data_IF_726972906254
#
_entry.id   IF_726972906254
#
_cell.length_a   1.000
_cell.length_b   1.000
_cell.length_c   1.000
_cell.angle_alpha   90.00
_cell.angle_beta   90.00
_cell.angle_gamma   90.00
#
_symmetry.space_group_name_H-M   'P 1'
#
loop_
_entity.id
_entity.type
_entity.pdbx_description
1 polymer ?
#
# COMPACT_ATOMS: atom_id res chain seq x y z
N UNK A 1 -8.21 2.75 8.00
CA UNK A 1 -7.47 1.94 9.01
C UNK A 1 -7.38 2.62 10.24
N UNK A 2 -6.94 2.48 11.47
CA UNK A 2 -6.32 2.73 12.18
C UNK A 2 -4.49 2.46 12.59
N UNK A 3 -4.14 3.49 13.32
CA UNK A 3 -2.46 3.21 13.40
C UNK A 3 -1.89 2.29 14.02
N UNK A 4 -3.11 1.90 15.09
CA UNK A 4 -2.94 0.50 16.53
C UNK A 4 -4.33 0.11 16.65
N UNK A 5 -4.40 -0.72 17.54
CA UNK A 5 -5.78 -1.38 18.17
C UNK A 5 -6.36 -0.41 18.46
N UNK A 6 -8.43 -0.42 18.17
CA UNK A 6 -9.09 -0.30 19.52
C UNK A 6 -9.36 -0.95 20.64
N UNK A 7 -9.17 -0.61 21.94
CA UNK A 7 -9.76 -0.49 22.87
C UNK A 7 -10.98 -1.55 22.64
N UNK A 8 -11.12 -2.36 23.17
CA UNK A 8 -12.91 -3.20 23.40
C UNK A 8 -13.34 -2.16 23.95
N UNK A 9 -13.27 -1.31 24.41
CA UNK A 9 -14.65 -0.55 25.42
C UNK A 9 -14.69 0.53 24.66
N UNK A 10 -14.10 0.97 23.39
CA UNK A 10 -14.17 1.72 22.59
C UNK A 10 -15.19 1.24 21.30
N UNK A 11 -14.58 -0.17 21.04
CA UNK A 11 -15.73 -0.70 19.98
C UNK A 11 -16.63 -0.61 20.06
N UNK A 12 -17.40 -1.07 21.35
CA UNK A 12 -19.12 -1.00 21.66
C UNK A 12 -19.43 0.25 21.44
N UNK A 13 -18.96 1.57 21.43
CA UNK A 13 -19.56 2.43 21.57
C UNK A 13 -20.22 2.95 20.59
N UNK A 14 -21.57 3.33 21.14
CA UNK A 14 -22.47 3.27 19.47
C UNK A 14 -22.71 4.47 18.85
N UNK A 15 -21.67 5.79 19.51
CA UNK A 15 -21.51 7.18 19.03
C UNK A 15 -20.35 6.44 17.73
N UNK A 16 -19.11 5.93 18.56
CA UNK A 16 -18.21 6.05 17.58
C UNK A 16 -18.35 4.51 16.42
N UNK A 17 -19.27 3.96 16.26
CA UNK A 17 -19.90 2.96 15.25
C UNK A 17 -20.66 3.31 14.40
N UNK A 18 -21.21 4.70 14.79
CA UNK A 18 -22.21 5.30 13.48
C UNK A 18 -20.94 6.45 12.86
N UNK A 19 -20.04 6.34 13.74
CA UNK A 19 -18.61 7.26 12.58
C UNK A 19 -18.23 6.34 11.93
N UNK A 20 -18.11 5.02 11.81
CA UNK A 20 -17.08 3.72 11.29
C UNK A 20 -15.61 3.96 11.50
N UNK A 21 -15.86 4.59 12.89
CA UNK A 21 -14.57 4.41 13.35
C UNK A 21 -13.67 3.42 14.61
N UNK A 22 -14.83 2.96 14.99
CA UNK A 22 -14.64 1.86 16.09
C UNK A 22 -14.38 0.69 14.95
N UNK A 23 -14.90 0.22 13.83
CA UNK A 23 -14.90 -0.87 13.59
C UNK A 23 -13.34 -0.96 12.18
N UNK A 24 -12.68 0.20 12.46
CA UNK A 24 -11.53 0.73 12.05
C UNK A 24 -10.32 -0.86 12.48
N UNK A 25 -9.74 -1.45 11.03
CA UNK A 25 -8.78 -2.39 11.19
C UNK A 25 -7.35 -1.49 11.97
N UNK A 26 -6.55 -1.75 12.41
CA UNK A 26 -5.17 -1.22 12.83
C UNK A 26 -4.61 -2.78 11.02
N UNK A 27 -3.76 -1.59 10.43
CA UNK A 27 -3.23 -1.97 9.42
C UNK A 27 -2.59 -3.12 9.02
N UNK A 28 -1.58 -3.12 9.93
CA UNK A 28 -0.81 -4.62 10.06
C UNK A 28 -2.00 -5.95 10.67
N UNK A 29 -3.03 -5.89 11.15
CA UNK A 29 -4.10 -6.93 11.60
C UNK A 29 -4.71 -7.61 9.98
N UNK A 30 -5.18 -6.25 9.23
CA UNK A 30 -5.44 -6.15 7.81
C UNK A 30 -4.82 -7.09 6.90
N UNK A 31 -2.89 -6.54 7.22
CA UNK A 31 -2.07 -7.28 6.08
C UNK A 31 -2.34 -8.92 6.50
N UNK A 32 -2.28 -9.12 8.10
CA UNK A 32 -2.27 -10.69 8.31
C UNK A 32 -3.47 -11.62 8.11
N UNK A 33 -5.01 -10.96 7.78
CA UNK A 33 -6.11 -11.36 7.55
C UNK A 33 -5.72 -11.56 6.04
N UNK A 34 -5.41 -10.93 4.98
CA UNK A 34 -5.01 -11.21 3.38
C UNK A 34 -4.07 -12.49 3.63
N UNK A 35 -3.01 -12.52 4.44
CA UNK A 35 -2.06 -13.12 4.51
C UNK A 35 -2.83 -14.57 4.50
N UNK A 36 -4.04 -14.88 6.00
CA UNK A 36 -4.60 -16.30 5.89
C UNK A 36 -5.78 -16.39 4.24
N UNK A 37 -6.63 -15.45 3.87
CA UNK A 37 -6.79 -15.34 2.71
C UNK A 37 -5.92 -15.82 0.90
N UNK A 38 -4.54 -16.24 1.35
CA UNK A 38 -3.58 -16.31 0.30
C UNK A 38 -3.43 -14.95 -0.95
N UNK A 39 -3.72 -14.07 0.17
CA UNK A 39 -2.93 -12.67 -0.38
C UNK A 39 -1.95 -12.45 0.49
N UNK A 40 -0.94 -12.61 0.06
CA UNK A 40 0.41 -12.35 1.04
C UNK A 40 1.00 -10.98 0.55
N UNK A 41 0.57 -9.65 -0.42
CA UNK A 41 1.09 -8.73 -0.84
C UNK A 41 -0.34 -8.07 -1.51
N UNK A 42 -0.15 -6.87 -0.51
CA UNK A 42 -1.44 -5.87 -0.96
C UNK A 42 -0.58 -4.29 -0.87
N UNK A 43 -1.14 -3.57 -1.89
CA UNK A 43 -0.56 -2.10 -2.48
C UNK A 43 -1.71 -1.07 -1.80
N UNK A 44 -1.09 0.11 -1.11
CA UNK A 44 -1.51 1.06 -1.46
C UNK A 44 -1.68 1.98 -2.04
N UNK A 45 -2.92 2.85 -2.84
CA UNK A 45 -2.92 3.37 -3.78
C UNK A 45 -3.00 4.98 -3.56
N UNK A 46 -3.99 5.18 -2.54
CA UNK A 46 -4.04 6.33 -1.80
C UNK A 46 -4.16 6.31 -0.25
N UNK A 47 -3.74 7.31 0.43
CA UNK A 47 -3.72 7.39 1.86
C UNK A 47 -4.36 9.05 2.25
N UNK A 48 -5.54 9.26 3.20
CA UNK A 48 -5.62 10.33 3.30
C UNK A 48 -5.67 9.77 4.85
N UNK A 49 -5.35 11.12 6.00
CA UNK A 49 -5.86 11.16 7.19
C UNK A 49 -7.01 11.70 7.60
N UNK A 50 -7.40 11.12 8.59
CA UNK A 50 -8.78 11.67 9.11
C UNK A 50 -8.79 12.43 10.27
N UNK A 51 -9.22 13.48 10.46
CA UNK A 51 -9.43 14.76 11.39
C UNK A 51 -10.56 13.98 12.49
N UNK A 52 -10.39 13.99 13.31
CA UNK A 52 -12.03 13.54 14.25
C UNK A 52 -12.20 15.16 14.68
N UNK A 53 -13.28 15.97 14.07
CA UNK A 53 -13.50 16.90 14.44
C UNK A 53 -14.86 17.10 15.91
N UNK A 54 -15.24 16.19 16.67
CA UNK A 54 -15.97 15.70 17.32
C UNK A 54 -14.83 16.21 18.78
N UNK A 55 -14.84 16.88 19.39
CA UNK A 55 -13.63 16.97 20.96
C UNK A 55 -14.35 15.69 22.22
N UNK A 56 -15.97 15.28 22.24
CA UNK A 56 -15.85 14.45 22.86
C UNK A 56 -15.72 12.95 22.66
N UNK A 57 -16.00 12.86 21.55
CA UNK A 57 -15.31 11.68 20.55
C UNK A 57 -13.31 11.55 20.70
N UNK A 58 -13.00 12.64 20.28
CA UNK A 58 -11.25 12.41 20.11
C UNK A 58 -10.94 12.14 21.75
N UNK A 59 -11.31 12.94 22.37
CA UNK A 59 -11.50 12.20 24.16
C UNK A 59 -11.29 11.02 24.69
N UNK A 60 -12.49 10.61 24.03
CA UNK A 60 -12.28 8.55 24.18
C UNK A 60 -11.69 8.44 23.29
N UNK A 61 -11.55 8.35 22.29
CA UNK A 61 -10.36 7.81 21.23
C UNK A 61 -8.99 7.73 21.79
N UNK A 62 -8.94 8.71 22.41
CA UNK A 62 -7.56 9.29 22.59
C UNK A 62 -6.65 9.67 21.55
N UNK A 63 -5.27 8.38 21.62
CA UNK A 63 -3.96 8.72 20.96
C UNK A 63 -4.01 7.55 19.45
N UNK A 64 -5.29 7.42 19.09
CA UNK A 64 -5.43 6.53 17.89
C UNK A 64 -5.92 7.58 16.76
N UNK A 65 -4.94 7.60 15.70
CA UNK A 65 -4.86 7.91 14.56
C UNK A 65 -5.67 7.04 13.46
N UNK A 66 -6.44 7.76 12.79
CA UNK A 66 -7.35 7.16 12.00
C UNK A 66 -7.01 7.68 10.06
N UNK A 67 -6.70 6.94 9.41
CA UNK A 67 -6.74 6.78 8.17
C UNK A 67 -7.52 6.68 7.16
N UNK A 68 -8.18 7.08 5.87
CA UNK A 68 -8.99 6.05 4.68
C UNK A 68 -8.03 6.20 3.65
N UNK A 69 -7.70 4.63 3.87
CA UNK A 69 -6.53 4.64 2.35
C UNK A 69 -7.59 3.61 1.70
N UNK A 70 -6.97 3.66 0.41
CA UNK A 70 -7.48 2.71 -1.01
C UNK A 70 -6.91 1.40 -1.10
N UNK A 71 -6.87 0.52 -0.96
CA UNK A 71 -6.23 -0.94 -1.42
C UNK A 71 -6.14 -1.58 -2.65
N UNK A 72 -5.28 -2.29 -3.15
CA UNK A 72 -4.94 -3.11 -4.27
C UNK A 72 -4.77 -4.33 -3.62
N UNK A 73 -5.63 -5.61 -3.22
CA UNK A 73 -5.26 -7.18 -3.59
C UNK A 73 -5.10 -7.82 -4.57
N UNK A 74 -4.02 -8.52 -4.81
CA UNK A 74 -4.17 -9.29 -5.80
C UNK A 74 -4.09 -11.14 -5.24
N UNK A 75 -4.69 -11.71 -5.67
CA UNK A 75 -4.86 -13.41 -5.68
C UNK A 75 -4.33 -14.07 -6.63
N UNK A 76 -2.89 -14.33 -6.10
CA UNK A 76 -1.85 -14.54 -7.18
C UNK A 76 -1.02 -15.62 -6.50
N UNK A 77 -1.10 -16.64 -7.06
CA UNK A 77 0.06 -18.26 -5.95
C UNK A 77 1.94 -18.08 -6.12
N UNK A 78 2.16 -16.92 -7.07
CA UNK A 78 3.45 -16.61 -7.02
C UNK A 78 3.77 -15.24 -6.08
N UNK A 79 3.13 -14.72 -5.35
CA UNK A 79 3.32 -13.72 -4.67
C UNK A 79 3.98 -14.28 -3.24
N UNK A 80 4.97 -13.39 -2.88
CA UNK A 80 5.98 -13.74 -1.60
C UNK A 80 4.79 -13.02 -0.28
N UNK A 81 5.41 -13.01 0.84
CA UNK A 81 4.90 -11.82 2.46
C UNK A 81 6.16 -10.71 2.06
N UNK A 82 7.19 -10.56 1.24
CA UNK A 82 8.06 -9.32 0.88
C UNK A 82 8.96 -8.88 -0.68
N UNK A 83 8.98 -8.03 -0.64
CA UNK A 83 9.91 -7.96 -2.04
C UNK A 83 10.84 -8.37 -2.04
N UNK A 84 11.09 -8.91 -2.94
CA UNK A 84 12.58 -10.21 -3.41
C UNK A 84 12.86 -9.79 -4.60
N UNK A 85 14.11 -9.30 -4.72
CA UNK A 85 14.65 -9.26 -5.98
C UNK A 85 15.26 -10.22 -6.62
N UNK A 86 14.78 -10.22 -7.96
CA UNK A 86 14.91 -11.19 -9.43
C UNK A 86 15.82 -10.35 -10.36
N UNK A 87 15.76 -9.03 -10.38
CA UNK A 87 16.35 -8.58 -11.26
C UNK A 87 15.19 -7.87 -12.17
N UNK A 88 14.12 -8.13 -12.06
CA UNK A 88 13.52 -8.01 -13.67
C UNK A 88 12.90 -6.17 -13.84
N UNK A 89 12.62 -6.36 -15.01
CA UNK A 89 12.24 -4.92 -15.25
C UNK A 89 10.94 -5.29 -15.67
N UNK A 90 10.13 -4.35 -15.66
CA UNK A 90 8.85 -3.83 -16.15
C UNK A 90 8.83 -2.51 -16.58
N UNK A 91 8.24 -2.55 -17.95
CA UNK A 91 7.92 -1.35 -18.91
C UNK A 91 6.28 -1.07 -19.05
N UNK A 92 5.71 -0.15 -18.88
CA UNK A 92 4.26 0.59 -19.47
C UNK A 92 4.50 0.71 -21.13
N UNK A 93 3.23 0.22 -21.65
CA UNK A 93 3.10 0.24 -22.60
C UNK A 93 2.55 1.28 -23.48
N UNK A 94 2.10 1.97 -22.34
CA UNK A 94 0.48 3.51 -22.69
C UNK A 94 -1.05 2.56 -23.15
N UNK A 95 -1.06 1.88 -23.31
CA UNK A 95 -1.97 1.03 -23.69
C UNK A 95 -3.38 1.01 -22.95
N UNK A 96 -3.40 1.55 -21.65
CA UNK A 96 -4.89 1.91 -21.42
C UNK A 96 -4.92 3.00 -21.55
N UNK A 97 -6.70 3.01 -22.12
CA UNK A 97 -7.66 4.16 -22.51
C UNK A 97 -7.06 5.30 -21.88
N UNK A 98 -7.23 5.79 -20.51
CA UNK A 98 -7.56 6.68 -19.49
C UNK A 98 -5.96 6.94 -18.87
N UNK A 99 -4.75 6.21 -19.09
CA UNK A 99 -4.01 6.31 -18.54
C UNK A 99 -2.70 6.06 -19.52
N UNK A 100 -2.53 7.08 -20.81
CA UNK A 100 -1.72 6.83 -22.19
C UNK A 100 -0.33 6.62 -21.47
N UNK A 101 0.08 8.06 -20.29
CA UNK A 101 1.07 8.49 -20.35
C UNK A 101 2.24 7.91 -19.17
N UNK A 102 1.26 7.26 -18.11
CA UNK A 102 2.01 6.73 -16.63
C UNK A 102 1.00 5.85 -16.13
N UNK A 103 0.96 4.93 -15.73
CA UNK A 103 0.43 4.39 -14.84
C UNK A 103 0.67 3.77 -13.47
N UNK A 104 -0.10 3.98 -12.20
CA UNK A 104 -0.05 4.24 -10.92
C UNK A 104 -0.55 2.47 -10.28
N UNK A 105 0.59 1.57 -9.91
CA UNK A 105 0.01 0.41 -9.41
C UNK A 105 -0.23 0.77 -8.21
N UNK A 106 0.52 1.86 -7.55
CA UNK A 106 0.51 1.82 -5.80
C UNK A 106 1.06 3.61 -6.14
N UNK A 107 1.19 3.82 -4.52
CA UNK A 107 1.42 5.12 -4.48
C UNK A 107 3.04 4.86 -4.66
N UNK A 108 4.12 4.01 -4.41
CA UNK A 108 5.70 3.86 -5.24
C UNK A 108 5.52 3.42 -5.86
N UNK A 109 5.12 2.96 -6.88
CA UNK A 109 4.88 2.44 -8.49
C UNK A 109 4.43 3.05 -9.59
N UNK A 110 4.97 4.31 -10.28
CA UNK A 110 4.49 4.94 -10.80
C UNK A 110 5.37 4.72 -12.48
N UNK A 111 4.98 4.06 -13.02
CA UNK A 111 5.37 3.62 -14.42
C UNK A 111 4.73 4.87 -15.87
N UNK A 112 5.95 5.33 -16.01
CA UNK A 112 5.69 6.06 -17.07
C UNK A 112 5.96 5.51 -18.98
N UNK A 113 4.96 5.81 -19.74
CA UNK A 113 4.96 5.08 -21.33
C UNK A 113 6.68 4.91 -21.79
N UNK A 114 6.83 3.55 -21.65
CA UNK A 114 8.06 3.21 -22.36
C UNK A 114 9.33 3.68 -21.89
N UNK A 115 9.02 3.44 -20.93
CA UNK A 115 10.31 3.51 -19.15
C UNK A 115 10.49 2.25 -18.64
N UNK A 116 11.75 1.66 -18.44
CA UNK A 116 11.85 0.67 -18.03
C UNK A 116 11.96 0.60 -16.62
N UNK A 117 11.59 0.01 -15.87
CA UNK A 117 11.85 0.55 -14.36
C UNK A 117 11.86 -1.19 -13.49
N UNK A 118 13.22 -1.02 -12.41
CA UNK A 118 13.50 -2.16 -11.81
C UNK A 118 11.78 -2.39 -10.26
N UNK A 119 11.91 -3.99 -10.39
CA UNK A 119 10.72 -4.22 -9.65
C UNK A 119 11.03 -5.23 -8.63
N UNK A 120 10.41 -5.70 -7.86
CA UNK A 120 10.50 -6.61 -6.86
C UNK A 120 9.88 -8.00 -7.49
N UNK A 121 9.81 -9.36 -7.39
CA UNK A 121 8.92 -10.52 -7.80
C UNK A 121 7.53 -10.24 -7.60
N UNK A 122 7.34 -9.48 -6.45
CA UNK A 122 5.49 -9.25 -6.63
C UNK A 122 5.22 -8.37 -7.46
N UNK A 123 5.87 -7.74 -7.72
CA UNK A 123 5.19 -6.06 -8.79
C UNK A 123 5.08 -7.07 -9.90
N UNK A 124 6.06 -7.83 -10.64
CA UNK A 124 6.54 -8.16 -11.53
C UNK A 124 5.38 -9.26 -11.85
N UNK A 125 5.10 -10.28 -10.92
CA UNK A 125 3.49 -11.37 -10.79
C UNK A 125 2.82 -10.02 -11.21
N UNK A 126 2.55 -9.33 -10.46
CA UNK A 126 0.96 -8.48 -10.35
C UNK A 126 0.90 -7.84 -11.89
N UNK A 127 1.67 -7.36 -12.27
CA UNK A 127 1.49 -6.73 -14.23
C UNK A 127 1.79 -7.97 -14.99
N UNK A 128 2.23 -9.25 -14.75
CA UNK A 128 2.42 -10.44 -15.69
C UNK A 128 0.86 -11.19 -15.61
N UNK A 129 0.19 -11.35 -14.43
CA UNK A 129 -0.59 -12.44 -14.04
C UNK A 129 -1.74 -11.80 -13.97
N UNK A 130 -1.80 -10.80 -13.95
CA UNK A 130 -3.47 -10.09 -13.56
C UNK A 130 -3.84 -9.38 -15.08
N UNK A 131 -4.78 -8.65 -14.96
CA UNK A 131 -5.16 -8.04 -16.56
C UNK A 131 -4.63 -6.92 -17.22
N UNK A 132 -3.19 -6.64 -15.65
CA UNK A 132 -2.25 -5.55 -16.51
C UNK A 132 -1.13 -6.33 -17.44
N UNK A 133 -1.61 -7.69 -17.87
CA UNK A 133 -0.20 -8.39 -18.42
C UNK A 133 -0.23 -7.86 -19.86
N UNK A 134 -1.54 -7.47 -20.35
CA UNK A 134 -1.36 -6.62 -21.84
C UNK A 134 -0.59 -5.59 -22.20
N UNK A 135 -0.60 -5.04 -20.68
CA UNK A 135 -0.25 -3.14 -21.04
C UNK A 135 0.79 -3.44 -20.37
N UNK A 136 1.60 -4.25 -20.25
CA UNK A 136 3.35 -4.41 -19.79
C UNK A 136 4.02 -5.17 -20.45
N UNK A 137 5.08 -4.87 -20.59
CA UNK A 137 6.20 -5.67 -20.91
C UNK A 137 7.13 -5.85 -19.82
N UNK A 138 7.32 -7.21 -19.61
CA UNK A 138 8.82 -7.38 -18.02
C UNK A 138 9.37 -8.50 -18.65
N UNK A 139 10.72 -7.92 -18.13
CA UNK A 139 11.99 -8.89 -18.62
C UNK A 139 12.76 -8.95 -17.38
N UNK A 140 13.01 -10.64 -17.78
CA UNK A 140 13.19 -11.25 -16.56
C UNK A 140 13.01 -12.61 -16.18
N UNK A 141 13.39 -13.22 -15.20
CA UNK A 141 12.24 -14.32 -14.51
C UNK A 141 13.01 -14.49 -13.19
N UNK A 142 12.69 -15.51 -12.33
CA UNK A 142 12.89 -15.70 -11.03
C UNK A 142 14.11 -17.12 -10.76
N UNK A 143 14.31 -17.23 -12.02
CA UNK A 143 15.82 -18.12 -12.05
C UNK A 143 17.22 -17.80 -10.98
N UNK A 144 17.44 -16.26 -10.50
CA UNK A 144 18.22 -16.10 -9.88
C UNK A 144 17.74 -15.00 -8.73
N UNK A 145 18.01 -14.89 -7.43
CA UNK A 145 17.66 -14.35 -6.63
C UNK A 145 18.93 -13.83 -5.94
N UNK A 146 18.71 -12.45 -5.93
CA UNK A 146 19.42 -11.42 -5.40
C UNK A 146 19.71 -10.55 -3.81
N UNK A 147 18.33 -11.14 -3.37
CA UNK A 147 18.14 -10.67 -2.14
C UNK A 147 16.72 -9.83 -2.42
N UNK A 148 16.89 -8.66 -0.67
CA UNK A 148 15.75 -8.13 -1.07
C UNK A 148 15.45 -7.13 -1.92
N UNK A 149 14.66 -6.70 -2.44
CA UNK A 149 14.62 -5.82 -3.51
C UNK A 149 14.04 -4.39 -1.85
N UNK A 150 14.53 -3.15 -2.33
CA UNK A 150 13.95 -1.79 -1.63
C UNK A 150 13.20 -1.30 -2.30
N UNK A 151 12.11 -2.24 -2.02
CA UNK A 151 10.75 -1.70 -2.45
C UNK A 151 10.67 -0.26 -1.24
N UNK A 152 10.07 1.09 -1.28
CA UNK A 152 10.16 2.36 -0.55
C UNK A 152 8.93 1.72 0.48
N UNK A 153 8.28 0.62 0.36
CA UNK A 153 7.37 0.22 1.73
C UNK A 153 7.64 -0.92 2.96
N UNK A 154 9.60 -0.65 2.87
CA UNK A 154 10.15 -1.34 3.52
C UNK A 154 10.23 -0.74 5.24
N UNK A 155 9.72 0.25 5.16
CA UNK A 155 9.46 1.17 6.58
C UNK A 155 8.28 1.50 6.85
N UNK A 156 7.78 1.04 7.93
CA UNK A 156 6.58 1.38 8.53
C UNK A 156 5.82 3.14 8.04
N UNK A 157 4.63 3.06 7.63
CA UNK A 157 4.48 4.07 7.18
C UNK A 157 4.05 5.27 8.69
N UNK A 158 5.20 5.75 8.73
CA UNK A 158 4.84 6.77 9.84
C UNK A 158 6.18 7.66 9.53
N UNK A 159 5.57 8.47 8.46
CA UNK A 159 6.32 9.42 7.86
C UNK A 159 5.97 10.71 8.70
N UNK A 160 7.47 10.92 9.26
CA UNK A 160 7.86 12.11 10.01
C UNK A 160 7.63 13.54 9.20
N UNK A 161 7.00 13.71 9.44
CA UNK A 161 6.88 15.46 8.80
C UNK A 161 7.88 15.99 8.77
N UNK A 162 8.71 16.48 7.45
CA UNK A 162 10.18 17.12 7.50
C UNK A 162 9.96 18.19 8.52
N UNK A 163 10.76 18.65 9.20
CA UNK A 163 10.95 20.20 10.05
C UNK A 163 11.68 20.66 8.77
N UNK A 164 9.98 21.68 8.34
CA UNK A 164 10.62 23.19 7.39
C UNK A 164 10.86 24.07 8.63
N UNK A 165 12.27 24.80 8.01
CA UNK A 165 12.62 26.12 8.73
C UNK A 165 14.15 26.21 8.85
N UNK A 166 15.12 25.74 7.87
CA UNK A 166 16.15 26.41 8.46
C UNK A 166 16.43 27.50 8.19
N UNK A 167 16.62 28.95 8.50
CA UNK A 167 17.12 30.05 7.85
C UNK A 167 18.56 30.09 8.26
N UNK A 168 19.40 30.52 7.34
CA UNK A 168 20.94 30.37 7.24
C UNK A 168 21.53 31.38 8.07
N UNK A 169 22.22 31.08 9.00
CA UNK A 169 23.55 31.64 8.68
C UNK A 169 24.90 31.05 9.00
#
# INVERSE_FOLDING_TARGET
FADRRIPDGLFEDPVLRGECLSGALYLEDFRRMLQVLNCPDFRVVQTRSLSIDNPAIEARIGMVKFSSSTVRAFKLCSLEDRCEDYGQIATYLGTIEHAPHQFLLDDHHVFETNKPMRVCGNTASMLQESSYARHFQVVGDRSHHFGLFDCGSGQGLCAEPKPEGSPCC
#
